data_IF_289443960587
#
_entry.id   IF_289443960587
#
_cell.length_a   1.000
_cell.length_b   1.000
_cell.length_c   1.000
_cell.angle_alpha   90.00
_cell.angle_beta   90.00
_cell.angle_gamma   90.00
#
_symmetry.space_group_name_H-M   'P 1'
#
loop_
_entity.id
_entity.type
_entity.pdbx_description
1 polymer ?
#
# COMPACT_ATOMS: atom_id res chain seq x y z
N UNK A 1 -7.00 -15.33 5.12
CA UNK A 1 -7.36 -15.79 6.57
C UNK A 1 -7.94 -14.53 7.09
N UNK A 2 -8.86 -13.57 7.05
CA UNK A 2 -9.74 -12.36 7.57
C UNK A 2 -7.96 -11.61 8.04
N UNK A 3 -7.14 -11.48 7.36
CA UNK A 3 -5.95 -10.75 7.52
C UNK A 3 -4.98 -11.59 8.50
N UNK A 4 -5.06 -12.51 9.02
CA UNK A 4 -3.92 -13.12 10.33
C UNK A 4 -2.92 -13.40 9.72
N UNK A 5 -1.90 -13.28 10.21
CA UNK A 5 -0.29 -13.61 9.80
C UNK A 5 0.57 -13.57 10.84
N UNK A 6 0.74 -12.85 12.38
CA UNK A 6 1.65 -12.61 13.25
C UNK A 6 2.27 -13.68 13.31
N UNK A 7 1.42 -15.07 13.72
CA UNK A 7 1.36 -16.24 14.50
C UNK A 7 1.01 -16.99 13.69
N UNK A 8 1.56 -16.66 11.88
CA UNK A 8 1.06 -17.76 10.95
C UNK A 8 2.32 -18.73 10.49
N UNK A 9 2.23 -19.72 10.61
CA UNK A 9 3.23 -20.72 9.96
C UNK A 9 2.60 -21.49 8.86
N UNK A 10 2.90 -21.24 7.40
CA UNK A 10 2.48 -22.19 6.34
C UNK A 10 3.91 -22.65 5.58
N UNK A 11 4.23 -24.03 5.32
CA UNK A 11 5.20 -24.83 4.59
C UNK A 11 4.82 -24.20 3.05
N UNK A 12 3.92 -23.96 2.83
CA UNK A 12 3.41 -23.95 1.29
C UNK A 12 2.94 -22.14 0.79
N UNK A 13 2.66 -21.28 2.20
CA UNK A 13 2.65 -20.15 1.34
C UNK A 13 3.43 -18.87 1.86
N UNK A 14 4.22 -17.83 1.28
CA UNK A 14 5.01 -16.71 1.93
C UNK A 14 4.23 -15.94 2.97
N UNK A 15 4.79 -15.87 3.71
CA UNK A 15 3.79 -14.84 4.96
C UNK A 15 4.55 -13.68 4.75
N UNK A 16 4.05 -12.75 4.18
CA UNK A 16 4.73 -11.06 4.04
C UNK A 16 4.47 -9.90 5.32
N UNK A 17 3.62 -11.02 6.21
CA UNK A 17 3.55 -9.81 7.81
C UNK A 17 4.58 -10.24 8.18
N UNK A 18 5.37 -11.60 8.76
CA UNK A 18 6.11 -11.87 9.40
C UNK A 18 7.38 -12.94 8.86
N UNK A 19 8.49 -12.10 8.95
CA UNK A 19 9.73 -12.49 8.28
C UNK A 19 10.09 -13.60 8.97
N UNK A 20 9.68 -13.89 10.02
CA UNK A 20 10.24 -14.86 10.98
C UNK A 20 9.85 -16.13 10.77
N UNK A 21 8.75 -15.84 10.25
CA UNK A 21 8.02 -17.72 9.17
C UNK A 21 8.78 -18.04 8.42
N UNK A 22 9.84 -17.65 8.09
CA UNK A 22 10.66 -18.03 6.65
C UNK A 22 11.27 -19.21 7.12
N UNK A 23 12.02 -19.02 8.62
CA UNK A 23 12.83 -20.17 9.29
C UNK A 23 12.12 -21.90 9.29
N UNK A 24 10.67 -21.24 9.03
CA UNK A 24 9.97 -23.20 9.18
C UNK A 24 9.67 -23.78 7.73
N UNK A 25 10.08 -22.64 6.39
CA UNK A 25 10.08 -23.24 5.15
C UNK A 25 10.93 -24.32 4.74
N UNK A 26 10.23 -25.44 4.50
CA UNK A 26 10.95 -26.23 3.65
C UNK A 26 11.16 -26.60 2.04
N UNK A 27 10.48 -26.12 1.32
CA UNK A 27 10.07 -26.19 -0.04
C UNK A 27 10.67 -24.73 -0.47
N UNK A 28 11.04 -24.86 -1.70
CA UNK A 28 11.07 -23.32 -2.59
C UNK A 28 9.61 -22.72 -3.44
N UNK A 29 9.51 -21.58 -2.28
CA UNK A 29 7.75 -21.40 -3.39
C UNK A 29 8.09 -20.15 -3.83
N UNK A 30 7.45 -20.08 -5.32
CA UNK A 30 7.12 -19.39 -6.37
C UNK A 30 5.75 -18.93 -6.52
N UNK A 31 5.83 -17.53 -6.32
CA UNK A 31 4.07 -17.47 -6.40
C UNK A 31 4.11 -15.76 -7.15
N UNK A 32 3.29 -16.04 -7.99
CA UNK A 32 2.32 -14.50 -8.63
C UNK A 32 0.43 -14.25 -8.51
N UNK A 33 0.63 -13.35 -8.15
CA UNK A 33 -0.70 -12.54 -7.61
C UNK A 33 -1.06 -11.99 -8.27
N UNK A 34 -2.76 -11.73 -8.80
CA UNK A 34 -3.58 -10.40 -9.35
C UNK A 34 -4.68 -10.50 -8.57
N UNK A 35 -5.24 -9.15 -8.72
CA UNK A 35 -6.63 -9.20 -7.73
C UNK A 35 -7.63 -8.85 -8.75
N UNK A 36 -8.88 -8.77 -8.72
CA UNK A 36 -9.75 -8.23 -9.31
C UNK A 36 -11.08 -7.99 -8.57
N UNK A 37 -11.48 -6.51 -8.64
CA UNK A 37 -12.51 -5.91 -7.24
C UNK A 37 -13.51 -5.79 -8.13
N UNK A 38 -14.93 -5.44 -8.09
CA UNK A 38 -15.95 -5.46 -8.28
C UNK A 38 -16.94 -4.82 -6.76
N UNK A 39 -16.85 -3.15 -7.34
CA UNK A 39 -17.32 -2.20 -5.93
C UNK A 39 -18.61 -1.44 -6.36
N UNK A 40 -19.79 -2.09 -5.82
CA UNK A 40 -20.88 -1.10 -6.02
C UNK A 40 -21.36 -0.35 -5.22
N UNK A 41 -21.14 0.82 -5.45
CA UNK A 41 -21.63 2.29 -4.46
C UNK A 41 -23.32 2.40 -4.88
N UNK A 42 -23.91 3.05 -3.80
CA UNK A 42 -25.38 3.34 -4.30
C UNK A 42 -25.12 4.60 -2.98
N UNK A 43 -26.16 5.75 -3.84
CA UNK A 43 -26.43 6.73 -3.18
C UNK A 43 -27.64 7.27 -3.47
N UNK A 44 -28.81 7.09 -2.79
CA UNK A 44 -30.11 7.45 -3.27
C UNK A 44 -30.58 6.97 -4.16
N UNK A 45 -30.83 7.29 -5.26
CA UNK A 45 -31.71 6.67 -6.97
C UNK A 45 -30.38 6.21 -7.71
N UNK A 46 -29.13 6.40 -7.41
CA UNK A 46 -27.97 6.17 -8.15
C UNK A 46 -27.20 4.90 -7.48
N UNK A 47 -26.69 4.24 -8.73
CA UNK A 47 -26.28 3.16 -8.24
C UNK A 47 -24.40 3.39 -9.52
N UNK A 48 -23.87 2.95 -8.99
CA UNK A 48 -22.30 3.08 -9.79
C UNK A 48 -21.71 1.19 -9.56
N UNK A 49 -21.03 0.66 -10.57
CA UNK A 49 -20.25 -0.37 -10.29
C UNK A 49 -18.92 0.01 -10.36
N UNK A 50 -17.67 -0.26 -9.55
CA UNK A 50 -16.59 0.02 -10.30
C UNK A 50 -16.14 -1.52 -10.04
N UNK A 51 -15.11 -1.76 -11.36
CA UNK A 51 -13.95 -2.65 -11.89
C UNK A 51 -13.05 -2.36 -11.82
N UNK A 52 -12.27 -3.29 -11.08
CA UNK A 52 -10.63 -2.63 -11.58
C UNK A 52 -9.65 -4.37 -11.09
N UNK A 53 -8.59 -4.09 -12.04
CA UNK A 53 -7.58 -5.31 -12.00
C UNK A 53 -6.53 -4.41 -11.35
N UNK A 54 -5.44 -5.55 -10.44
CA UNK A 54 -4.19 -4.55 -10.24
C UNK A 54 -3.38 -5.87 -9.92
N UNK A 55 -2.29 -5.85 -10.35
CA UNK A 55 -0.67 -6.41 -10.03
C UNK A 55 -0.97 -6.70 -8.40
N UNK A 56 -0.80 -7.82 -7.45
CA UNK A 56 -0.94 -7.74 -6.26
C UNK A 56 1.02 -8.32 -5.95
N UNK A 57 1.40 -9.38 -6.65
CA UNK A 57 2.93 -9.53 -5.74
C UNK A 57 3.51 -10.65 -6.76
N UNK A 58 4.75 -10.32 -6.69
CA UNK A 58 5.62 -11.39 -7.17
C UNK A 58 6.70 -11.95 -6.30
N UNK A 59 6.71 -12.97 -5.89
CA UNK A 59 7.54 -13.58 -4.82
C UNK A 59 8.53 -14.92 -5.23
N UNK A 60 9.48 -15.01 -4.71
CA UNK A 60 10.64 -16.58 -4.33
C UNK A 60 10.61 -16.05 -3.08
N UNK A 61 10.62 -17.64 -2.36
CA UNK A 61 10.82 -17.79 -0.81
C UNK A 61 11.43 -19.13 -1.13
N UNK A 62 12.43 -19.39 -0.15
CA UNK A 62 13.52 -20.55 -0.36
C UNK A 62 14.05 -20.98 0.96
N UNK A 63 14.33 -21.89 1.19
CA UNK A 63 15.45 -22.35 2.49
C UNK A 63 16.95 -22.29 2.02
N UNK A 64 17.37 -21.53 3.14
CA UNK A 64 18.40 -21.85 2.72
C UNK A 64 19.47 -22.90 3.92
N UNK A 65 19.15 -23.10 4.97
CA UNK A 65 19.18 -24.13 6.13
C UNK A 65 17.34 -24.83 6.11
N UNK A 66 17.51 -25.97 5.50
CA UNK A 66 16.33 -26.67 5.72
C UNK A 66 15.88 -26.57 7.58
N UNK A 67 14.32 -26.17 7.82
CA UNK A 67 13.87 -26.13 9.49
C UNK A 67 15.02 -25.27 10.26
N UNK A 68 15.93 -24.43 9.81
CA UNK A 68 16.33 -23.29 10.11
C UNK A 68 16.44 -21.86 9.75
N UNK A 69 17.31 -21.74 8.47
CA UNK A 69 16.85 -20.53 8.11
C UNK A 69 15.89 -20.34 6.30
N UNK A 70 15.30 -19.44 6.08
CA UNK A 70 15.16 -19.13 5.01
C UNK A 70 15.13 -17.61 4.76
N UNK A 71 14.88 -17.56 3.26
CA UNK A 71 15.21 -16.47 2.53
C UNK A 71 13.67 -15.69 1.67
N UNK A 72 13.18 -14.71 1.53
CA UNK A 72 12.42 -14.75 0.20
C UNK A 72 12.78 -13.30 -0.17
N UNK A 73 12.69 -13.01 -1.44
CA UNK A 73 12.61 -11.85 -2.35
C UNK A 73 11.28 -11.64 -3.06
N UNK A 74 10.89 -10.52 -3.35
CA UNK A 74 9.65 -9.88 -4.21
C UNK A 74 9.54 -8.19 -4.19
N UNK A 75 8.30 -8.45 -5.16
CA UNK A 75 8.25 -7.28 -5.48
C UNK A 75 5.90 -7.12 -5.32
N UNK A 76 6.58 -6.00 -4.46
CA UNK A 76 4.60 -5.90 -4.16
C UNK A 76 4.58 -4.48 -3.87
N UNK A 77 2.88 -3.86 -4.11
CA UNK A 77 2.42 -2.45 -4.03
C UNK A 77 2.60 -2.76 -2.08
N UNK A 78 3.69 -1.58 -1.64
CA UNK A 78 3.39 -0.74 -0.23
C UNK A 78 2.02 0.25 -0.60
N UNK A 79 1.82 0.50 -1.01
CA UNK A 79 0.46 1.02 -1.35
C UNK A 79 -0.34 2.26 -2.76
N UNK A 80 -1.85 2.24 -2.64
CA UNK A 80 -2.43 2.24 -4.04
C UNK A 80 -3.49 3.64 -3.80
N UNK A 81 -3.31 4.28 -4.57
CA UNK A 81 -4.25 5.68 -4.81
C UNK A 81 -5.09 5.36 -6.12
N UNK A 82 -6.62 5.62 -5.98
CA UNK A 82 -7.45 4.96 -7.40
C UNK A 82 -8.74 5.82 -7.22
N UNK A 83 -8.60 6.82 -7.74
CA UNK A 83 -10.05 7.82 -7.46
C UNK A 83 -10.23 8.30 -9.02
N UNK A 84 -11.45 8.83 -9.17
CA UNK A 84 -11.86 10.05 -9.97
C UNK A 84 -13.79 9.96 -9.98
N UNK A 85 -13.56 11.45 -9.12
CA UNK A 85 -15.27 11.57 -8.79
C UNK A 85 -15.09 12.94 -9.43
N UNK A 86 -16.31 13.19 -9.60
CA UNK A 86 -16.86 13.73 -10.42
C UNK A 86 -17.76 14.98 -9.82
N UNK A 87 -18.05 16.28 -9.49
CA UNK A 87 -19.07 16.92 -8.82
C UNK A 87 -19.48 18.20 -9.52
N UNK A 88 -20.77 18.25 -9.95
CA UNK A 88 -21.70 18.68 -11.12
C UNK A 88 -22.12 20.18 -9.92
N UNK A 89 -22.07 21.30 -9.88
CA UNK A 89 -22.71 22.35 -8.97
C UNK A 89 -22.82 23.59 -10.14
N UNK A 90 -24.10 24.15 -9.91
CA UNK A 90 -24.77 25.23 -10.59
C UNK A 90 -24.05 26.61 -9.91
N UNK A 91 -23.13 27.52 -10.33
CA UNK A 91 -22.43 28.48 -9.81
C UNK A 91 -23.32 30.07 -10.52
N UNK A 92 -23.71 30.78 -9.68
CA UNK A 92 -24.72 31.68 -10.15
C UNK A 92 -23.54 32.45 -11.00
N UNK A 93 -24.35 32.99 -12.00
CA UNK A 93 -23.84 33.78 -13.28
C UNK A 93 -22.56 33.01 -14.03
N UNK A 94 -22.46 32.06 -14.15
CA UNK A 94 -21.20 31.60 -14.60
C UNK A 94 -22.07 30.08 -15.12
N UNK A 95 -22.74 29.35 -14.43
CA UNK A 95 -23.69 28.12 -14.97
C UNK A 95 -23.20 26.84 -14.13
N UNK A 96 -23.13 26.09 -15.31
CA UNK A 96 -22.96 24.37 -14.32
C UNK A 96 -21.12 24.46 -14.59
N UNK A 97 -20.98 24.24 -13.49
CA UNK A 97 -19.38 24.05 -13.51
C UNK A 97 -19.45 22.64 -12.54
N UNK A 98 -18.12 21.66 -13.25
CA UNK A 98 -17.61 20.60 -13.00
C UNK A 98 -16.77 20.36 -12.33
N UNK A 99 -16.52 20.16 -11.16
CA UNK A 99 -14.94 20.11 -10.41
C UNK A 99 -14.59 17.98 -10.48
N UNK A 100 -13.49 17.97 -11.17
CA UNK A 100 -13.13 16.51 -11.65
C UNK A 100 -11.68 16.48 -9.98
N UNK A 101 -11.63 15.13 -9.57
CA UNK A 101 -10.87 15.31 -8.93
C UNK A 101 -10.32 13.68 -8.71
N UNK A 102 -9.15 13.39 -9.13
CA UNK A 102 -8.42 12.23 -9.40
C UNK A 102 -7.14 12.15 -8.89
N UNK A 103 -6.97 10.58 -8.72
CA UNK A 103 -5.76 10.37 -7.92
C UNK A 103 -5.40 9.02 -8.39
N UNK A 104 -4.12 9.09 -8.78
CA UNK A 104 -3.58 7.46 -9.32
C UNK A 104 -2.25 7.28 -8.90
N UNK A 105 -1.67 5.68 -9.15
CA UNK A 105 -0.64 5.35 -8.69
C UNK A 105 -0.57 4.74 -7.22
N UNK A 106 0.94 4.89 -6.86
CA UNK A 106 1.05 4.53 -5.32
C UNK A 106 2.34 4.48 -5.23
N UNK A 107 2.49 3.59 -4.16
CA UNK A 107 4.23 3.24 -4.01
C UNK A 107 4.22 1.64 -3.80
N UNK A 108 5.41 1.47 -4.78
CA UNK A 108 5.40 -0.22 -4.84
C UNK A 108 7.01 -0.43 -3.79
N UNK A 109 7.20 -1.51 -3.34
CA UNK A 109 8.66 -2.13 -2.78
C UNK A 109 9.26 -3.43 -3.39
N UNK A 110 10.02 -3.42 -3.60
CA UNK A 110 11.38 -4.63 -3.79
C UNK A 110 11.74 -4.63 -2.31
N UNK A 111 11.83 -6.39 -2.06
CA UNK A 111 12.11 -6.74 -0.79
C UNK A 111 13.42 -7.68 -0.71
N UNK A 112 13.64 -7.67 0.70
CA UNK A 112 15.10 -8.98 1.14
C UNK A 112 14.48 -9.39 2.08
N UNK A 113 13.99 -10.50 2.90
CA UNK A 113 13.59 -10.83 3.72
C UNK A 113 14.04 -12.39 4.30
N UNK A 114 14.40 -12.52 5.74
CA UNK A 114 15.24 -13.57 6.49
C UNK A 114 14.62 -14.05 7.11
N UNK A 115 14.18 -15.03 7.87
CA UNK A 115 14.16 -15.73 9.06
C UNK A 115 14.74 -16.83 9.47
N UNK A 116 15.59 -16.95 10.74
CA UNK A 116 16.24 -18.07 10.74
C UNK A 116 16.01 -18.55 12.75
N UNK A 117 15.83 -19.53 12.55
CA UNK A 117 15.22 -20.14 14.21
C UNK A 117 16.36 -20.10 15.15
N UNK A 118 16.51 -19.01 15.91
CA UNK A 118 17.33 -18.87 17.17
C UNK A 118 17.24 -19.54 18.32
N UNK A 119 16.54 -20.60 18.92
CA UNK A 119 16.32 -21.39 19.67
C UNK A 119 15.37 -22.10 19.07
N UNK A 120 15.35 -23.50 19.87
CA UNK A 120 13.95 -24.29 20.15
C UNK A 120 12.66 -24.05 20.08
N UNK A 121 11.56 -23.48 19.13
CA UNK A 121 10.38 -23.53 18.95
C UNK A 121 10.89 -21.44 18.76
N UNK A 122 12.01 -21.04 18.95
CA UNK A 122 11.61 -19.54 18.54
C UNK A 122 12.73 -18.80 17.14
N UNK A 123 11.76 -18.13 16.51
CA UNK A 123 12.59 -17.28 15.36
C UNK A 123 12.20 -16.02 15.56
N UNK A 124 13.69 -15.52 14.73
CA UNK A 124 13.08 -14.43 14.67
C UNK A 124 13.73 -13.50 12.61
N UNK A 125 13.12 -12.55 12.53
CA UNK A 125 13.17 -12.45 11.07
C UNK A 125 13.70 -10.88 10.93
N UNK A 126 13.84 -10.28 9.50
CA UNK A 126 14.33 -9.23 9.03
C UNK A 126 13.43 -9.62 7.79
N UNK A 127 12.80 -8.03 7.17
CA UNK A 127 12.38 -7.83 5.80
C UNK A 127 13.13 -6.13 5.81
N UNK A 128 14.46 -6.20 4.73
CA UNK A 128 14.61 -4.86 4.02
C UNK A 128 13.72 -4.66 2.77
N UNK A 129 13.45 -3.70 2.43
CA UNK A 129 12.23 -3.00 1.27
C UNK A 129 12.80 -2.04 0.94
N UNK A 130 12.77 -1.50 -0.30
CA UNK A 130 13.13 -0.51 -0.83
C UNK A 130 11.66 0.14 -1.69
N UNK A 131 11.18 1.15 -1.00
CA UNK A 131 9.85 1.61 -1.58
C UNK A 131 10.26 3.09 -2.49
N UNK A 132 9.72 2.59 -3.58
CA UNK A 132 9.43 3.43 -4.52
C UNK A 132 8.33 3.62 -5.47
N UNK A 133 7.90 5.01 -6.38
CA UNK A 133 6.61 5.15 -7.00
C UNK A 133 6.44 6.74 -6.76
N UNK A 134 4.94 6.86 -7.64
CA UNK A 134 4.31 8.64 -7.75
C UNK A 134 3.32 8.23 -7.82
N UNK A 135 2.85 8.81 -6.65
CA UNK A 135 0.98 9.21 -6.66
C UNK A 135 0.85 10.49 -7.05
N UNK A 136 0.48 10.69 -8.06
CA UNK A 136 -0.38 11.70 -8.89
C UNK A 136 -1.52 12.09 -8.49
N UNK A 137 -2.02 13.67 -8.13
CA UNK A 137 -3.27 14.10 -7.78
C UNK A 137 -3.30 15.12 -8.74
N UNK A 138 -4.66 15.10 -9.48
CA UNK A 138 -5.33 15.85 -10.63
C UNK A 138 -6.51 16.55 -9.76
N UNK A 139 -6.81 18.33 -9.96
CA UNK A 139 -8.10 19.05 -9.72
C UNK A 139 -8.01 19.43 -10.90
N UNK A 140 -9.24 19.62 -11.80
CA UNK A 140 -10.02 20.16 -12.44
C UNK A 140 -11.25 20.96 -12.71
N UNK A 141 -11.14 22.00 -12.81
CA UNK A 141 -12.42 22.84 -12.81
C UNK A 141 -12.65 22.97 -14.02
N UNK A 142 -14.00 22.54 -14.93
CA UNK A 142 -14.29 22.58 -16.08
C UNK A 142 -15.56 23.36 -16.33
N UNK A 143 -15.79 23.93 -17.69
CA UNK A 143 -17.07 24.42 -17.72
C UNK A 143 -18.01 23.89 -18.90
N UNK A 144 -18.11 22.75 -18.85
CA UNK A 144 -18.76 21.81 -19.95
C UNK A 144 -19.59 22.33 -21.07
N UNK A 145 -20.46 23.69 -20.68
CA UNK A 145 -21.47 24.03 -21.59
C UNK A 145 -20.93 26.44 -21.93
N UNK A 146 -20.17 26.17 -21.38
CA UNK A 146 -19.39 27.42 -21.85
C UNK A 146 -18.18 27.58 -22.02
N UNK A 147 -17.65 27.92 -23.86
CA UNK A 147 -16.57 27.62 -23.97
C UNK A 147 -16.11 29.00 -24.20
N UNK A 148 -16.43 30.14 -23.47
CA UNK A 148 -16.03 31.62 -23.33
C UNK A 148 -15.11 31.54 -21.88
N UNK A 149 -15.07 30.56 -21.30
CA UNK A 149 -14.22 30.08 -20.25
C UNK A 149 -12.95 28.94 -20.69
N UNK A 150 -12.12 29.22 -20.05
CA UNK A 150 -10.52 27.94 -20.08
C UNK A 150 -10.93 26.93 -18.59
N UNK A 151 -10.84 26.05 -18.68
CA UNK A 151 -10.67 24.74 -18.13
C UNK A 151 -9.29 25.37 -16.85
N UNK A 152 -9.25 24.66 -15.48
CA UNK A 152 -8.17 25.21 -14.93
C UNK A 152 -7.54 23.73 -14.57
N UNK A 153 -6.81 23.29 -14.46
CA UNK A 153 -6.33 21.97 -13.72
C UNK A 153 -5.46 22.16 -12.97
N UNK A 154 -4.74 22.11 -11.86
CA UNK A 154 -3.72 21.57 -11.00
C UNK A 154 -3.28 20.28 -10.67
N UNK A 155 -1.88 19.80 -11.20
CA UNK A 155 -1.32 18.55 -10.89
C UNK A 155 -0.19 19.01 -9.50
N UNK A 156 -0.50 17.27 -9.37
CA UNK A 156 0.46 16.89 -7.67
C UNK A 156 0.82 15.94 -7.36
N UNK A 157 2.23 15.92 -8.51
CA UNK A 157 2.98 14.56 -8.23
C UNK A 157 3.82 14.74 -7.37
N UNK A 158 4.08 13.43 -6.23
CA UNK A 158 4.48 12.46 -5.17
C UNK A 158 5.07 12.10 -5.70
N UNK A 159 6.60 12.05 -5.58
CA UNK A 159 7.62 10.66 -5.72
C UNK A 159 8.49 10.31 -5.00
N UNK A 160 8.26 9.31 -4.36
CA UNK A 160 8.72 8.88 -3.29
C UNK A 160 9.88 7.84 -3.46
N UNK A 161 11.35 7.65 -2.54
CA UNK A 161 12.20 6.69 -2.58
C UNK A 161 12.82 6.57 -1.51
N UNK A 162 12.76 5.01 -0.93
CA UNK A 162 13.68 4.38 0.01
C UNK A 162 13.67 3.39 0.76
N UNK A 163 14.29 3.08 2.03
CA UNK A 163 14.44 2.05 2.71
C UNK A 163 13.15 2.15 3.57
N UNK A 164 12.76 0.81 3.83
CA UNK A 164 11.38 0.85 5.24
C UNK A 164 12.00 -1.12 5.70
N UNK A 165 11.96 -1.17 6.74
CA UNK A 165 12.55 -2.37 7.88
C UNK A 165 11.05 -2.84 8.79
N UNK A 166 10.88 -4.32 8.28
CA UNK A 166 10.55 -4.90 9.20
C UNK A 166 10.88 -5.84 9.79
N UNK A 167 10.33 -6.40 11.22
CA UNK A 167 11.21 -7.13 11.84
C UNK A 167 10.47 -8.47 12.96
N UNK A 168 10.79 -9.19 12.73
CA UNK A 168 9.42 -10.39 13.01
C UNK A 168 10.04 -11.55 14.54
N UNK A 169 9.15 -11.59 15.26
CA UNK A 169 9.60 -12.38 16.13
C UNK A 169 8.63 -13.71 16.35
N UNK A 170 8.68 -15.40 16.12
CA UNK A 170 7.76 -16.07 16.28
C UNK A 170 8.19 -17.06 17.28
N UNK A 171 7.52 -17.24 18.18
CA UNK A 171 7.60 -18.38 18.72
C UNK A 171 6.35 -19.73 18.18
N UNK A 172 6.84 -21.25 18.07
CA UNK A 172 6.29 -22.03 17.76
C UNK A 172 6.17 -23.13 19.13
N UNK A 173 5.38 -23.57 19.72
CA UNK A 173 5.40 -24.99 20.24
C UNK A 173 4.57 -26.11 20.24
N UNK A 174 5.08 -27.24 19.47
CA UNK A 174 4.42 -28.47 18.82
C UNK A 174 3.90 -29.14 20.61
N UNK A 175 2.52 -29.66 20.85
CA UNK A 175 2.02 -30.21 21.93
C UNK A 175 1.30 -31.74 21.13
N UNK A 176 1.15 -32.00 22.44
CA UNK A 176 0.82 -33.61 22.18
C UNK A 176 -0.02 -33.84 20.88
N UNK A 177 -0.69 -34.94 20.19
CA UNK A 177 -1.45 -35.11 19.05
C UNK A 177 -1.40 -34.08 17.85
N UNK A 178 -0.16 -34.00 17.34
CA UNK A 178 0.33 -32.83 16.68
C UNK A 178 -0.19 -31.76 16.15
N UNK A 179 -0.78 -31.17 18.02
CA UNK A 179 -1.14 -29.50 17.91
C UNK A 179 -0.20 -29.30 18.54
N UNK A 180 -0.45 -27.26 17.87
CA UNK A 180 0.72 -26.35 17.85
C UNK A 180 0.05 -25.32 18.51
N UNK A 181 0.58 -24.62 19.18
CA UNK A 181 0.44 -23.06 19.74
C UNK A 181 1.74 -22.49 19.08
N UNK A 182 0.95 -20.93 18.76
CA UNK A 182 2.52 -20.01 18.08
C UNK A 182 1.68 -18.93 18.64
N UNK A 183 2.28 -17.81 18.78
CA UNK A 183 2.85 -16.43 19.05
C UNK A 183 3.45 -15.75 18.08
N UNK A 184 2.97 -14.47 17.82
CA UNK A 184 3.97 -13.76 16.65
C UNK A 184 3.94 -12.40 16.88
N UNK A 185 5.20 -11.78 16.82
CA UNK A 185 5.05 -10.26 16.84
C UNK A 185 5.68 -9.43 15.55
N UNK A 186 5.60 -8.76 15.00
CA UNK A 186 5.50 -8.10 13.99
C UNK A 186 5.83 -6.35 14.40
N UNK A 187 6.69 -6.01 13.88
CA UNK A 187 7.13 -4.37 14.07
C UNK A 187 8.17 -3.55 13.07
N UNK A 188 7.54 -2.54 12.72
CA UNK A 188 8.52 -1.78 11.29
C UNK A 188 8.61 -0.48 11.99
N UNK A 189 9.97 -0.07 11.56
CA UNK A 189 10.50 1.18 12.48
C UNK A 189 10.50 2.13 11.34
N UNK A 190 9.85 3.26 11.95
CA UNK A 190 9.45 4.61 11.25
C UNK A 190 10.53 4.99 10.41
N UNK A 191 11.08 4.70 9.33
CA UNK A 191 12.18 5.45 8.24
C UNK A 191 11.51 6.61 7.48
N UNK A 192 12.43 7.67 7.53
CA UNK A 192 12.06 8.77 6.79
C UNK A 192 12.87 8.54 5.27
N UNK A 193 11.54 8.30 4.43
CA UNK A 193 11.74 7.99 3.06
C UNK A 193 11.96 9.31 2.36
N UNK A 194 12.42 9.71 1.39
CA UNK A 194 13.22 10.63 0.46
C UNK A 194 12.04 10.94 -0.41
N UNK A 195 11.24 12.09 -0.30
CA UNK A 195 10.51 12.29 -1.21
C UNK A 195 10.68 13.46 -2.23
N UNK A 196 9.71 13.98 -3.67
CA UNK A 196 9.82 14.68 -4.21
C UNK A 196 8.78 15.29 -4.52
N UNK A 197 8.47 16.80 -4.49
CA UNK A 197 6.98 17.16 -5.41
C UNK A 197 7.21 17.96 -6.11
N UNK A 198 6.34 17.98 -7.27
CA UNK A 198 6.20 18.79 -8.59
C UNK A 198 4.66 19.31 -8.33
N UNK A 199 4.42 20.48 -8.18
CA UNK A 199 3.47 20.97 -8.85
C UNK A 199 2.90 21.96 -9.62
N UNK A 200 2.09 22.01 -10.82
CA UNK A 200 1.87 22.48 -12.04
C UNK A 200 0.27 23.09 -11.83
N UNK A 201 -0.15 24.15 -11.89
CA UNK A 201 -1.15 24.76 -12.12
C UNK A 201 -1.17 25.82 -13.44
N UNK A 202 -2.58 25.12 -14.75
CA UNK A 202 -2.60 26.30 -15.81
C UNK A 202 -4.04 25.54 -16.29
N UNK A 203 -4.37 26.87 -17.79
CA UNK A 203 -5.57 27.04 -17.87
C UNK A 203 -5.19 25.70 -19.01
N UNK A 204 -6.26 25.42 -19.85
CA UNK A 204 -6.31 24.44 -20.69
C UNK A 204 -7.77 24.84 -21.19
N UNK A 205 -8.16 24.45 -22.90
CA UNK A 205 -9.49 24.42 -23.54
C UNK A 205 -9.23 22.62 -24.01
N UNK A 206 -10.43 22.25 -24.04
CA UNK A 206 -10.38 20.78 -24.92
C UNK A 206 -10.60 21.52 -26.20
N UNK A 207 -10.03 21.20 -27.29
CA UNK A 207 -9.83 21.05 -28.64
C UNK A 207 -11.34 20.16 -29.33
N UNK A 208 -11.45 20.64 -30.38
CA UNK A 208 -12.25 19.98 -31.21
C UNK A 208 -12.78 18.26 -31.48
N UNK A 209 -11.27 17.47 -31.38
CA UNK A 209 -11.10 15.94 -31.39
C UNK A 209 -10.77 15.82 -29.64
N UNK A 210 -11.51 16.29 -28.93
CA UNK A 210 -11.11 15.23 -27.30
C UNK A 210 -9.80 16.00 -26.62
N UNK A 211 -8.61 16.55 -27.44
CA UNK A 211 -7.37 16.72 -26.70
C UNK A 211 -7.19 17.98 -26.10
N UNK A 212 -6.56 18.11 -24.95
CA UNK A 212 -6.33 19.22 -24.09
C UNK A 212 -5.20 20.31 -25.00
N UNK A 213 -5.50 21.53 -24.95
CA UNK A 213 -4.49 22.23 -24.96
C UNK A 213 -4.49 23.64 -24.32
N UNK A 214 -3.10 23.76 -23.61
CA UNK A 214 -2.38 24.39 -22.79
C UNK A 214 -2.59 25.63 -23.40
N UNK A 215 -3.03 26.49 -22.43
CA UNK A 215 -3.61 27.96 -23.21
C UNK A 215 -2.16 29.21 -22.04
N UNK A 216 -2.19 28.76 -20.91
CA UNK A 216 -1.60 29.86 -19.94
C UNK A 216 -1.12 28.84 -19.05
N UNK A 217 0.12 29.10 -18.15
CA UNK A 217 0.62 28.57 -17.00
C UNK A 217 0.85 29.70 -15.33
N UNK A 218 0.17 28.97 -14.73
CA UNK A 218 -0.81 30.21 -13.58
C UNK A 218 0.50 29.66 -12.48
N UNK A 219 1.03 28.37 -12.28
CA UNK A 219 2.03 28.37 -11.66
C UNK A 219 2.78 27.25 -11.70
N UNK A 220 3.81 26.79 -11.31
CA UNK A 220 4.69 25.89 -12.18
C UNK A 220 5.99 25.80 -10.81
N UNK A 221 6.27 24.40 -10.01
CA UNK A 221 6.77 24.30 -8.58
C UNK A 221 7.63 23.36 -9.17
N UNK A 222 8.92 24.21 -9.27
CA UNK A 222 10.27 22.74 -9.73
C UNK A 222 10.26 21.51 -8.48
N UNK A 223 10.86 20.71 -8.59
CA UNK A 223 11.14 20.05 -8.30
C UNK A 223 11.61 19.95 -6.29
N UNK A 224 10.47 20.11 -5.80
CA UNK A 224 10.78 19.75 -4.33
C UNK A 224 11.28 19.32 -3.40
N UNK A 225 12.26 18.82 -3.13
CA UNK A 225 13.14 17.41 -2.40
C UNK A 225 11.98 17.96 -0.85
N UNK A 226 12.16 16.79 -0.22
CA UNK A 226 11.88 16.52 1.27
C UNK A 226 12.07 15.30 1.76
N UNK A 227 10.92 14.90 3.01
CA UNK A 227 10.56 13.51 3.24
C UNK A 227 9.44 13.05 3.86
N UNK A 228 9.20 12.37 3.28
CA UNK A 228 7.69 11.50 4.11
C UNK A 228 8.45 10.63 5.51
N UNK A 229 7.47 10.61 6.07
CA UNK A 229 7.30 10.03 7.58
C UNK A 229 6.62 8.79 7.81
N UNK A 230 6.62 7.53 7.57
CA UNK A 230 5.88 6.37 7.73
C UNK A 230 5.47 6.13 9.39
N UNK A 231 4.10 5.88 8.86
CA UNK A 231 4.29 5.47 10.82
C UNK A 231 4.55 4.25 11.27
N UNK A 232 4.72 3.93 12.52
CA UNK A 232 5.10 2.85 13.30
C UNK A 232 4.15 2.14 12.99
N UNK A 233 4.36 0.83 13.14
CA UNK A 233 3.89 -0.17 12.70
C UNK A 233 4.08 -1.41 13.86
N UNK A 234 3.18 -1.83 14.54
CA UNK A 234 3.25 -3.24 15.49
C UNK A 234 1.98 -4.52 14.99
N UNK A 235 2.65 -5.05 15.21
CA UNK A 235 1.80 -6.62 14.91
C UNK A 235 1.79 -7.96 16.28
N UNK A 236 0.92 -7.96 16.83
CA UNK A 236 1.16 -9.70 17.82
C UNK A 236 -0.42 -10.35 17.65
N UNK A 237 -0.25 -11.30 17.52
CA UNK A 237 -1.07 -12.17 16.90
C UNK A 237 -0.54 -13.91 17.94
N UNK A 238 -1.40 -14.65 17.71
CA UNK A 238 -1.96 -15.87 18.44
C UNK A 238 -2.51 -17.14 17.48
N UNK A 239 -1.68 -17.81 17.08
CA UNK A 239 -2.71 -19.34 16.30
C UNK A 239 -2.38 -20.71 17.45
N UNK A 240 -3.63 -21.17 17.29
CA UNK A 240 -3.65 -22.80 18.01
C UNK A 240 -4.68 -23.67 16.45
N UNK A 241 -3.83 -25.01 16.67
CA UNK A 241 -4.31 -25.45 15.68
C UNK A 241 -3.43 -26.76 15.30
N UNK A 242 -4.09 -28.06 15.05
CA UNK A 242 -3.52 -29.30 14.38
C UNK A 242 -3.00 -29.15 12.93
N UNK A 243 -1.73 -29.73 12.76
CA UNK A 243 -1.07 -29.85 11.85
C UNK A 243 -1.71 -30.60 10.85
N UNK A 244 -1.68 -29.78 9.58
CA UNK A 244 -2.23 -29.79 8.20
C UNK A 244 -3.47 -30.53 8.69
N UNK A 245 -4.47 -29.57 9.34
CA UNK A 245 -6.04 -29.78 9.86
C UNK A 245 -6.97 -28.75 9.46
N UNK A 246 -6.81 -27.99 10.53
CA UNK A 246 -7.51 -26.86 11.10
C UNK A 246 -6.27 -25.97 11.67
N UNK A 247 -6.49 -24.45 11.57
CA UNK A 247 -5.79 -23.98 12.52
C UNK A 247 -6.96 -22.37 13.09
N UNK A 248 -7.24 -21.57 14.12
CA UNK A 248 -7.73 -20.19 14.67
C UNK A 248 -6.57 -19.98 14.94
N UNK A 249 -6.44 -18.51 14.36
CA UNK A 249 -6.02 -17.23 15.39
C UNK A 249 -6.27 -16.08 15.39
N UNK A 250 -5.48 -15.17 15.84
CA UNK A 250 -6.11 -13.86 15.96
C UNK A 250 -5.29 -12.71 16.16
N UNK A 251 -5.28 -11.74 15.40
CA UNK A 251 -4.60 -10.57 15.47
C UNK A 251 -4.71 -9.25 15.97
N UNK A 252 -4.22 -8.55 16.51
CA UNK A 252 -3.80 -7.35 16.70
C UNK A 252 -2.94 -6.48 16.02
N UNK A 253 -3.43 -5.36 15.79
CA UNK A 253 -2.61 -4.37 14.82
C UNK A 253 -2.65 -3.09 15.31
N UNK A 254 -1.47 -2.07 15.63
CA UNK A 254 -1.83 -1.16 16.03
C UNK A 254 -0.90 0.24 15.04
N UNK A 255 -1.26 0.78 14.43
CA UNK A 255 -0.77 1.70 13.15
C UNK A 255 -0.29 3.12 14.14
N UNK A 256 0.73 4.00 14.30
CA UNK A 256 0.94 5.59 14.73
C UNK A 256 0.92 6.22 13.70
N UNK A 257 -0.71 6.27 13.07
CA UNK A 257 -0.51 7.81 12.26
C UNK A 257 -0.53 9.06 12.53
N UNK A 258 -0.26 9.56 13.98
CA UNK A 258 0.31 10.86 14.32
C UNK A 258 1.48 11.04 14.06
N UNK A 259 2.53 10.02 14.35
CA UNK A 259 3.84 10.21 13.50
C UNK A 259 3.97 10.05 12.19
N UNK A 260 2.88 9.57 11.37
CA UNK A 260 2.86 10.20 9.64
C UNK A 260 3.25 11.57 9.49
N UNK A 261 3.73 11.78 8.02
CA UNK A 261 4.05 13.30 7.43
C UNK A 261 3.87 13.17 6.45
N UNK A 262 2.83 13.19 5.73
CA UNK A 262 2.75 14.15 4.12
C UNK A 262 4.26 14.99 3.87
N UNK A 263 4.10 14.98 2.59
CA UNK A 263 5.23 15.83 1.85
C UNK A 263 5.26 17.16 2.03
N UNK A 264 3.71 17.56 2.02
CA UNK A 264 3.90 18.92 2.27
C UNK A 264 2.40 19.29 3.24
N UNK A 265 2.31 18.91 4.16
CA UNK A 265 1.25 18.71 5.23
C UNK A 265 1.75 19.10 6.50
N UNK A 266 1.36 20.54 7.31
CA UNK A 266 1.24 20.55 8.42
C UNK A 266 0.10 20.42 9.09
N UNK A 267 -0.95 19.49 7.74
CA UNK A 267 -2.34 18.91 8.00
C UNK A 267 -2.22 17.07 9.12
N UNK A 268 -2.35 17.18 10.10
CA UNK A 268 -2.58 15.92 10.62
C UNK A 268 -3.75 15.08 10.52
N UNK A 269 -3.77 13.87 10.05
CA UNK A 269 -4.53 13.42 9.55
C UNK A 269 -5.82 13.37 11.56
N UNK A 270 -7.01 14.05 10.73
CA UNK A 270 -8.27 14.19 11.97
C UNK A 270 -8.45 12.71 12.61
N UNK A 271 -8.49 12.31 13.65
CA UNK A 271 -9.49 11.31 14.27
C UNK A 271 -10.18 11.45 14.47
#
# INVERSE_FOLDING_TARGET
MGGIGAALISPNQINFINPASLAYDTITIFDFAANGEIRRLERNTQNSTLNSASFSYFSLAFPVIKHKMGMSFGLLPFSSVGYNINVFEEVQNVGTVKYRYEGEGGFNKVFLASGIKVFEGLSAGINASYIFGTIENRKSIEFPYNVNYFNSRFINDVTAKGFYFNYGLLYNKMLKKEQFISLGLTSSLSTGVNASNVQNYYNYSISAFGGEIVKDSIYEESEKSGKIRLPDYYRAGVSYGKTGKWMAGADFSYNNWEKFRNFDSNIKPKN
#
